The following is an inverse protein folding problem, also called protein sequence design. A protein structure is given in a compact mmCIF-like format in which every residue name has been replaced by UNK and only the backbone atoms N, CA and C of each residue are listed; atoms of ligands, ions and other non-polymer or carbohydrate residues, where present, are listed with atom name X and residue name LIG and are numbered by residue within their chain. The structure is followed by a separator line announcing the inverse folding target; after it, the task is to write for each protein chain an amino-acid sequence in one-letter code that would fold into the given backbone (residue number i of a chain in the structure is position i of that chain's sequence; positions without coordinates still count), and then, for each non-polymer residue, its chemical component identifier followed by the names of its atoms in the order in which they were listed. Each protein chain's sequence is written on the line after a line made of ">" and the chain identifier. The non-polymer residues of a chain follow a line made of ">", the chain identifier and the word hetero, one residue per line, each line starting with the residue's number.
data_IF_112059038481
#
_entry.id   IF_112059038481
#
_cell.length_a   1.000
_cell.length_b   1.000
_cell.length_c   1.000
_cell.angle_alpha   90.00
_cell.angle_beta   90.00
_cell.angle_gamma   90.00
#
_symmetry.space_group_name_H-M   'P 1'
#
loop_
_entity.id
_entity.type
_entity.pdbx_description
1 polymer ?
#
# COMPACT_ATOMS: atom_id res chain seq x y z
N UNK A 1 9.42 -7.12 -13.67
CA UNK A 1 8.63 -6.28 -12.25
C UNK A 1 7.39 -6.75 -11.97
N UNK A 2 6.41 -6.22 -13.32
CA UNK A 2 5.11 -6.50 -13.16
C UNK A 2 4.51 -7.83 -12.74
N UNK A 3 5.28 -8.93 -13.41
CA UNK A 3 4.44 -10.71 -13.27
C UNK A 3 5.06 -10.97 -11.44
N UNK A 4 5.87 -10.38 -11.25
CA UNK A 4 6.52 -10.52 -9.68
C UNK A 4 6.01 -10.02 -8.90
N UNK A 5 5.15 -8.83 -9.00
CA UNK A 5 4.32 -7.91 -8.56
C UNK A 5 3.11 -8.39 -8.05
N UNK A 6 2.26 -8.51 -9.08
CA UNK A 6 1.19 -9.37 -9.31
C UNK A 6 1.07 -10.40 -8.52
N UNK A 7 1.88 -11.74 -8.92
CA UNK A 7 2.37 -12.97 -8.08
C UNK A 7 2.18 -12.80 -6.47
N UNK A 8 3.08 -12.16 -6.00
CA UNK A 8 3.64 -11.88 -4.85
C UNK A 8 2.53 -10.97 -3.53
N UNK A 9 2.02 -9.35 -4.81
CA UNK A 9 1.29 -8.92 -3.79
C UNK A 9 -0.14 -9.12 -4.25
N UNK A 10 -0.70 -10.02 -5.03
CA UNK A 10 -1.84 -10.15 -5.26
C UNK A 10 -2.18 -11.55 -4.96
N UNK A 11 -1.58 -12.69 -5.95
CA UNK A 11 -2.05 -14.20 -5.36
C UNK A 11 -1.60 -14.68 -4.42
N UNK A 12 -0.25 -14.37 -3.67
CA UNK A 12 -0.30 -14.60 -2.45
C UNK A 12 -1.02 -14.32 -1.26
N UNK A 13 -1.39 -13.31 -1.29
CA UNK A 13 -2.73 -12.64 -0.21
C UNK A 13 -4.31 -13.09 -0.30
N UNK A 14 -4.05 -13.35 -1.82
CA UNK A 14 -6.00 -14.24 -2.03
C UNK A 14 -5.40 -15.34 -2.00
N UNK A 15 -4.70 -16.58 -2.03
CA UNK A 15 -4.09 -17.60 -1.09
C UNK A 15 -4.50 -17.78 -0.18
N UNK A 16 -3.53 -16.59 1.47
CA UNK A 16 -3.50 -16.99 2.25
C UNK A 16 -4.89 -16.59 2.93
N UNK A 17 -5.79 -15.84 2.26
CA UNK A 17 -7.31 -15.55 2.98
C UNK A 17 -8.25 -16.85 2.46
N UNK A 18 -8.01 -17.30 1.24
CA UNK A 18 -8.91 -18.92 0.70
C UNK A 18 -8.75 -19.64 1.68
N UNK A 19 -7.79 -19.82 2.47
CA UNK A 19 -7.45 -20.78 3.50
C UNK A 19 -8.12 -20.22 5.06
N UNK A 20 -9.32 -21.75 5.22
CA UNK A 20 -10.36 -20.81 5.88
C UNK A 20 -9.59 -20.68 7.61
N UNK A 21 -8.63 -21.67 7.94
CA UNK A 21 -7.64 -21.21 9.12
C UNK A 21 -7.28 -20.23 9.22
N UNK A 22 -7.06 -19.09 8.25
CA UNK A 22 -5.84 -18.32 8.48
C UNK A 22 -6.77 -16.85 8.59
N UNK A 23 -8.01 -17.00 7.77
CA UNK A 23 -9.49 -15.94 7.97
C UNK A 23 -9.88 -16.14 9.49
N UNK A 24 -9.88 -17.17 10.10
CA UNK A 24 -10.60 -17.49 11.36
C UNK A 24 -9.35 -16.78 12.47
N UNK A 25 -8.19 -16.63 12.09
CA UNK A 25 -6.92 -16.17 12.71
C UNK A 25 -6.51 -15.03 13.32
N UNK A 26 -6.37 -14.33 13.72
CA UNK A 26 -6.40 -12.47 13.96
C UNK A 26 -4.88 -12.18 13.29
N UNK A 27 -3.97 -13.34 13.74
CA UNK A 27 -2.72 -13.14 13.21
C UNK A 27 -2.48 -13.00 11.89
N UNK A 28 -3.06 -14.05 11.02
CA UNK A 28 -3.42 -14.52 10.06
C UNK A 28 -3.92 -13.79 9.31
N UNK A 29 -5.13 -12.68 9.54
CA UNK A 29 -5.55 -12.15 8.95
C UNK A 29 -4.51 -10.46 8.63
N UNK A 30 -4.01 -10.22 10.18
CA UNK A 30 -2.95 -9.11 10.13
C UNK A 30 -1.90 -9.22 9.25
N UNK A 31 -0.98 -10.34 8.53
CA UNK A 31 -0.60 -10.59 7.85
C UNK A 31 -0.46 -10.47 6.72
N UNK A 32 -1.22 -11.31 6.04
CA UNK A 32 -2.46 -11.09 4.72
C UNK A 32 -2.49 -9.59 4.32
N UNK A 33 -3.33 -8.90 5.15
CA UNK A 33 -3.03 -7.15 4.87
C UNK A 33 -1.93 -6.75 4.69
N UNK A 34 -1.18 -6.45 5.60
CA UNK A 34 0.54 -6.02 5.31
C UNK A 34 0.57 -6.47 4.02
N UNK A 35 0.80 -8.26 3.75
CA UNK A 35 1.15 -8.27 2.24
C UNK A 35 0.26 -7.57 1.53
N UNK A 36 -0.97 -7.84 1.00
CA UNK A 36 -1.82 -6.71 0.25
C UNK A 36 -1.10 -5.14 0.32
N UNK A 37 -1.04 -4.77 1.16
CA UNK A 37 -0.65 -3.12 1.69
C UNK A 37 1.17 -3.23 0.86
N UNK A 38 1.86 -4.37 1.13
CA UNK A 38 3.22 -3.94 0.57
C UNK A 38 3.30 -4.67 -0.80
N UNK A 39 2.28 -5.42 -1.73
CA UNK A 39 1.85 -5.23 -2.61
C UNK A 39 1.84 -4.30 -3.80
N UNK A 40 0.23 -3.64 -3.08
CA UNK A 40 -0.22 -2.40 -3.98
C UNK A 40 0.71 -1.05 -3.50
N UNK A 41 1.63 -1.24 -2.91
CA UNK A 41 2.62 -0.37 -2.70
C UNK A 41 3.52 -0.49 -3.54
N UNK A 42 4.53 -1.56 -3.94
CA UNK A 42 5.43 -1.72 -4.93
C UNK A 42 4.92 -1.28 -6.17
N UNK A 43 3.44 -2.09 -6.42
CA UNK A 43 2.94 -2.07 -7.71
C UNK A 43 2.96 -0.42 -8.61
N UNK A 44 2.05 0.58 -7.32
CA UNK A 44 2.60 2.09 -7.23
C UNK A 44 3.38 2.60 -7.27
N UNK A 45 4.83 2.33 -7.13
CA UNK A 45 6.08 2.35 -7.33
C UNK A 45 6.52 2.00 -8.24
N UNK A 46 6.05 1.15 -9.09
CA UNK A 46 6.54 0.12 -10.36
C UNK A 46 5.57 0.97 -11.62
N UNK A 47 4.61 1.98 -11.33
CA UNK A 47 3.88 1.82 -12.33
C UNK A 47 4.44 3.27 -12.24
N UNK A 48 4.45 4.36 -11.22
CA UNK A 48 4.64 5.80 -11.26
C UNK A 48 6.15 6.13 -11.57
N UNK A 49 7.13 5.15 -11.01
CA UNK A 49 8.73 5.59 -11.20
C UNK A 49 9.56 4.57 -12.26
N UNK A 50 9.27 2.98 -11.94
CA UNK A 50 9.88 2.35 -12.86
C UNK A 50 9.68 2.08 -14.50
N UNK A 51 8.26 2.26 -14.23
CA UNK A 51 7.67 2.44 -15.68
C UNK A 51 8.12 4.03 -16.61
N UNK A 52 8.17 4.91 -16.03
CA UNK A 52 8.82 5.97 -16.74
C UNK A 52 10.03 6.57 -16.62
N UNK A 53 10.64 5.46 -15.67
CA UNK A 53 12.63 5.14 -16.11
C UNK A 53 12.72 4.87 -17.30
N UNK A 54 12.35 3.91 -17.75
CA UNK A 54 12.42 3.51 -18.97
C UNK A 54 12.17 4.62 -20.39
N UNK A 55 11.34 5.41 -20.58
CA UNK A 55 11.01 6.36 -21.07
C UNK A 55 12.09 7.32 -21.01
N UNK A 56 12.49 7.91 -20.05
CA UNK A 56 13.25 8.90 -19.23
C UNK A 56 14.88 8.93 -19.50
N UNK A 57 15.59 7.41 -19.56
CA UNK A 57 16.16 6.85 -19.75
C UNK A 57 17.02 6.96 -21.38
N UNK A 58 15.98 6.74 -22.46
CA UNK A 58 15.87 7.01 -23.70
C UNK A 58 15.87 8.54 -23.97
N UNK A 59 16.02 9.19 -23.02
CA UNK A 59 15.54 10.58 -23.33
C UNK A 59 16.95 11.40 -22.59
N UNK A 60 18.13 10.75 -21.85
CA UNK A 60 18.41 11.23 -21.06
C UNK A 60 18.44 11.77 -19.63
N UNK A 61 17.57 11.69 -18.82
CA UNK A 61 16.81 12.00 -17.89
C UNK A 61 17.10 11.14 -16.86
N UNK A 62 17.66 11.01 -15.67
CA UNK A 62 17.08 9.73 -14.26
C UNK A 62 16.85 10.64 -13.57
N UNK A 63 15.29 9.85 -13.28
CA UNK A 63 14.78 10.36 -12.01
C UNK A 63 15.93 9.77 -10.21
N UNK A 64 15.80 10.30 -9.86
CA UNK A 64 16.54 9.96 -8.51
C UNK A 64 15.56 10.61 -7.11
N UNK A 65 15.12 9.98 -6.30
CA UNK A 65 13.74 10.21 -5.71
C UNK A 65 14.27 11.73 -4.98
N UNK A 66 14.18 12.85 -4.42
CA UNK A 66 14.37 13.68 -3.73
C UNK A 66 13.50 13.13 -2.44
N UNK A 67 14.80 13.57 -1.24
CA UNK A 67 14.71 13.58 0.38
C UNK A 67 12.77 14.27 0.55
N UNK A 68 12.56 15.14 0.07
CA UNK A 68 11.48 16.17 -0.14
C UNK A 68 10.20 14.92 -0.38
N UNK A 69 10.20 14.20 -1.37
CA UNK A 69 9.10 13.51 -1.75
C UNK A 69 8.91 12.41 -0.87
N UNK A 70 9.76 11.77 0.21
CA UNK A 70 9.15 11.05 1.18
C UNK A 70 8.83 11.75 2.34
N UNK A 71 9.62 12.83 2.67
CA UNK A 71 8.94 13.56 3.49
C UNK A 71 7.23 14.22 3.12
N UNK A 72 6.98 14.73 2.32
CA UNK A 72 5.43 14.93 1.52
C UNK A 72 4.81 13.78 1.39
N UNK A 73 5.13 12.76 1.19
CA UNK A 73 4.17 11.53 1.70
C UNK A 73 3.82 11.36 3.10
N UNK A 74 5.49 10.92 3.50
CA UNK A 74 5.23 11.10 5.52
C UNK A 74 3.85 11.82 5.36
N UNK A 75 3.42 12.98 5.71
CA UNK A 75 2.91 14.03 5.56
C UNK A 75 1.68 14.11 5.35
N UNK A 76 1.52 13.15 4.13
CA UNK A 76 0.05 12.89 3.56
C UNK A 76 -0.33 11.54 4.51
N UNK A 77 0.17 11.13 4.64
CA UNK A 77 0.13 9.66 5.43
C UNK A 77 -0.30 10.13 7.27
N UNK A 78 0.33 11.22 7.80
CA UNK A 78 0.10 11.46 8.77
C UNK A 78 -1.35 12.15 9.04
N UNK A 79 -1.44 13.15 7.92
CA UNK A 79 -3.02 13.76 7.55
C UNK A 79 -3.97 12.95 7.70
N UNK A 80 -4.11 11.57 6.78
CA UNK A 80 -4.74 10.50 6.58
C UNK A 80 -5.06 10.10 8.27
N UNK A 81 -4.53 9.71 9.27
CA UNK A 81 -4.45 8.84 10.65
C UNK A 81 -5.34 10.20 11.05
N UNK A 82 -4.68 11.50 10.92
CA UNK A 82 -4.98 12.77 12.15
C UNK A 82 -6.69 12.91 11.65
N UNK A 83 -7.24 12.61 10.22
CA UNK A 83 -8.10 13.13 9.49
C UNK A 83 -9.26 11.71 10.39
N UNK A 84 -8.40 10.62 10.00
CA UNK A 84 -9.64 9.49 10.59
C UNK A 84 -9.59 9.37 12.00
N UNK A 85 -8.62 9.95 13.42
CA UNK A 85 -8.81 10.10 14.65
C UNK A 85 -10.07 11.32 14.87
N UNK A 86 -9.82 12.48 13.93
CA UNK A 86 -10.78 13.47 13.96
C UNK A 86 -12.29 13.11 13.98
N UNK A 87 -12.34 12.05 12.67
CA UNK A 87 -13.56 11.57 12.33
C UNK A 87 -14.26 10.34 13.43
N UNK A 88 -13.32 9.78 13.89
CA UNK A 88 -13.65 8.49 15.05
C UNK A 88 -14.48 9.56 16.31
N UNK A 89 -13.19 10.72 16.66
CA UNK A 89 -13.96 11.22 17.58
C UNK A 89 -15.34 12.12 17.45
N UNK A 90 -15.51 12.40 16.47
CA UNK A 90 -16.84 13.29 16.25
C UNK A 90 -17.98 13.40 15.74
N UNK A 91 -17.75 11.64 14.88
CA UNK A 91 -18.76 11.11 14.23
C UNK A 91 -19.40 9.79 15.34
N UNK A 92 -20.17 9.73 15.27
CA UNK A 92 -21.07 8.30 16.22
C UNK A 92 -20.63 6.88 15.09
N UNK A 93 -19.57 6.34 15.62
CA UNK A 93 -19.08 5.20 15.31
C UNK A 93 -19.54 4.23 15.49
N UNK A 94 -20.71 4.24 16.91
CA UNK A 94 -21.19 3.08 17.40
C UNK A 94 -22.39 3.92 17.14
N UNK A 95 -23.47 2.83 16.35
CA UNK A 95 -25.09 3.19 16.62
C UNK A 95 -25.02 2.48 17.78
N UNK A 96 -25.66 3.71 18.58
CA UNK A 96 -26.85 2.78 20.08
C UNK A 96 -27.34 1.83 19.93
N UNK A 97 -26.88 0.59 20.24
CA UNK A 97 -27.86 -0.66 20.31
C UNK A 97 -29.14 -0.32 21.34
#
# INVERSE_FOLDING_TARGET
>A
MYLLETGIGVIIPVLLLSIKQLRTNLTGIFSANILVIAGVLVNRLNVCLFSMQEYNTTRGAEYFPSVMEFLVTLGIVSLQVFLFKMAAKHLPLFARA
#
